data_IF_480316949398
#
_entry.id   IF_480316949398
#
_cell.length_a   1.000
_cell.length_b   1.000
_cell.length_c   1.000
_cell.angle_alpha   90.00
_cell.angle_beta   90.00
_cell.angle_gamma   90.00
#
_symmetry.space_group_name_H-M   'P 1'
#
loop_
_entity.id
_entity.type
_entity.pdbx_description
1 polymer ?
#
# COMPACT_ATOMS: atom_id res chain seq x y z
N UNK A 1 -7.97 -7.68 4.28
CA UNK A 1 -7.75 -6.40 4.67
C UNK A 1 -6.57 -6.10 5.41
N UNK A 2 -5.60 -5.82 4.59
CA UNK A 2 -3.92 -5.43 5.43
C UNK A 2 -3.76 -3.69 5.75
N UNK A 3 -3.39 -3.96 7.30
CA UNK A 3 -3.37 -3.30 7.96
C UNK A 3 -2.42 -2.46 8.45
N UNK A 4 -1.05 -0.92 7.82
CA UNK A 4 -0.08 -1.14 8.40
C UNK A 4 -0.16 0.15 9.81
N UNK A 5 -0.23 -0.63 10.79
CA UNK A 5 -0.08 0.37 12.36
C UNK A 5 0.96 1.29 12.32
N UNK A 6 0.90 1.69 13.28
CA UNK A 6 2.23 2.76 14.05
C UNK A 6 2.68 3.73 12.97
N UNK A 7 1.79 4.02 11.80
CA UNK A 7 2.37 5.54 10.52
C UNK A 7 2.63 6.61 10.89
N UNK A 8 2.39 6.95 12.26
CA UNK A 8 3.01 8.18 13.06
C UNK A 8 4.75 7.52 13.20
N UNK A 9 5.49 6.21 13.69
CA UNK A 9 6.40 6.34 13.33
C UNK A 9 7.66 6.35 12.07
N UNK A 10 6.39 6.04 11.12
CA UNK A 10 6.65 6.01 9.74
C UNK A 10 6.89 7.21 9.15
N UNK A 11 6.17 8.43 9.76
CA UNK A 11 5.97 9.17 8.83
C UNK A 11 7.00 10.34 8.09
N UNK A 12 7.83 10.18 9.41
CA UNK A 12 9.33 11.03 9.00
C UNK A 12 9.98 10.46 8.42
N UNK A 13 10.05 8.88 7.74
CA UNK A 13 10.94 8.43 7.04
C UNK A 13 11.19 8.99 5.83
N UNK A 14 12.47 8.85 5.22
CA UNK A 14 12.68 9.04 4.08
C UNK A 14 11.41 8.94 2.84
N UNK A 15 11.34 9.80 2.07
CA UNK A 15 10.40 9.68 0.95
C UNK A 15 10.77 8.92 0.27
N UNK A 16 11.94 8.18 -0.25
CA UNK A 16 12.02 6.90 -1.09
C UNK A 16 11.43 5.62 -0.16
N UNK A 17 11.84 5.81 0.38
CA UNK A 17 11.63 4.40 1.62
C UNK A 17 10.26 4.37 1.92
N UNK A 18 9.12 5.57 1.96
CA UNK A 18 8.11 5.87 2.16
C UNK A 18 7.13 5.13 0.97
N UNK A 19 7.94 5.36 -0.40
CA UNK A 19 7.28 5.38 -1.90
C UNK A 19 7.90 3.55 -2.25
N UNK A 20 8.68 3.52 -1.71
CA UNK A 20 8.75 1.91 -1.70
C UNK A 20 7.57 0.74 -1.00
N UNK A 21 7.56 1.34 0.33
CA UNK A 21 7.11 0.54 0.98
C UNK A 21 5.37 0.53 0.68
N UNK A 22 5.09 1.60 0.25
CA UNK A 22 3.94 1.92 -0.43
C UNK A 22 3.41 1.48 -1.29
N UNK A 23 4.31 0.99 -2.53
CA UNK A 23 4.05 0.43 -3.76
C UNK A 23 4.14 -1.31 -3.22
N UNK A 24 4.91 -1.42 -2.75
CA UNK A 24 4.78 -3.33 -2.13
C UNK A 24 4.07 -3.69 -1.45
N UNK A 25 3.03 -2.67 -0.67
CA UNK A 25 1.87 -2.76 0.31
C UNK A 25 0.78 -2.82 -0.65
N UNK A 26 0.94 -1.92 -1.51
CA UNK A 26 -0.18 -1.97 -2.66
C UNK A 26 -0.38 -3.37 -3.43
N UNK A 27 0.83 -3.20 -3.88
CA UNK A 27 1.15 -4.52 -4.91
C UNK A 27 0.19 -5.97 -4.47
N UNK A 28 0.71 -5.89 -3.09
CA UNK A 28 -0.02 -7.23 -2.16
C UNK A 28 -0.72 -7.00 -1.97
N UNK A 29 -1.80 -5.51 -1.75
CA UNK A 29 -3.14 -5.58 -1.27
C UNK A 29 -3.89 -6.32 -3.04
N UNK A 30 -3.36 -5.69 -3.42
CA UNK A 30 -4.26 -5.80 -5.13
C UNK A 30 -4.06 -7.22 -5.62
N UNK A 31 -2.73 -7.84 -4.92
CA UNK A 31 -2.86 -9.31 -5.51
C UNK A 31 -3.68 -10.11 -4.94
N UNK A 32 -3.88 -10.08 -3.63
CA UNK A 32 -4.72 -10.48 -2.28
C UNK A 32 -6.24 -10.32 -2.89
N UNK A 33 -6.53 -9.35 -3.37
CA UNK A 33 -8.14 -8.51 -3.37
C UNK A 33 -8.22 -8.21 -1.91
N UNK A 34 -7.20 -7.43 -1.28
CA UNK A 34 -7.81 -7.02 -0.20
C UNK A 34 -7.46 -5.29 -0.25
N UNK A 35 -8.33 -4.84 0.72
CA UNK A 35 -7.94 -3.58 0.81
C UNK A 35 -6.36 -3.02 1.68
N UNK A 36 -5.74 -1.91 1.63
CA UNK A 36 -5.18 -1.50 2.13
C UNK A 36 -5.17 -0.23 3.33
N UNK A 37 -4.56 -0.25 4.37
CA UNK A 37 -4.64 0.92 5.57
C UNK A 37 -4.05 1.15 6.29
N UNK A 38 -3.36 2.43 6.51
CA UNK A 38 -2.40 2.82 7.31
C UNK A 38 -3.13 3.39 8.55
N UNK A 39 -2.76 3.12 10.08
CA UNK A 39 -3.52 3.69 10.95
C UNK A 39 -2.69 3.96 12.48
N UNK A 40 -3.06 5.22 12.93
CA UNK A 40 -2.08 5.43 14.05
C UNK A 40 -3.47 5.44 15.61
N UNK A 41 -2.98 5.62 16.48
CA UNK A 41 -4.35 5.80 17.51
C UNK A 41 -4.67 7.55 17.46
N UNK A 42 -4.56 7.87 16.38
CA UNK A 42 -5.22 9.06 15.96
C UNK A 42 -6.60 9.07 15.01
N UNK A 43 -7.59 9.76 15.37
CA UNK A 43 -9.11 9.83 15.49
C UNK A 43 -9.51 9.52 13.93
N UNK A 44 -8.20 10.40 13.42
CA UNK A 44 -8.79 11.12 11.58
C UNK A 44 -8.44 9.31 11.14
N UNK A 45 -7.00 9.08 11.46
CA UNK A 45 -6.52 7.35 10.64
C UNK A 45 -7.30 6.12 11.31
N UNK A 46 -7.55 6.29 12.68
CA UNK A 46 -8.94 5.10 12.95
C UNK A 46 -10.24 5.17 12.55
N UNK A 47 -10.13 6.35 12.42
CA UNK A 47 -11.62 6.54 11.30
C UNK A 47 -11.82 5.88 10.27
N UNK A 48 -10.82 6.39 9.24
CA UNK A 48 -10.61 5.57 8.23
C UNK A 48 -10.92 4.25 8.27
N UNK A 49 -9.53 3.60 9.08
CA UNK A 49 -9.72 1.99 9.90
C UNK A 49 -11.49 1.55 9.83
N UNK A 50 -11.91 2.39 10.47
CA UNK A 50 -13.21 1.95 11.07
C UNK A 50 -14.66 1.61 9.74
N UNK A 51 -14.50 2.73 9.01
CA UNK A 51 -14.78 3.06 7.95
C UNK A 51 -14.22 1.64 7.21
N UNK A 52 -13.41 1.52 6.53
CA UNK A 52 -13.48 0.25 5.92
C UNK A 52 -13.85 -1.10 6.38
N UNK A 53 -13.44 -1.17 7.66
CA UNK A 53 -14.21 -2.27 8.37
C UNK A 53 -15.80 -2.46 8.30
N UNK A 54 -16.28 -1.55 8.53
CA UNK A 54 -17.95 -0.89 8.70
C UNK A 54 -18.29 -1.40 6.74
N UNK A 55 -17.40 -1.13 5.71
CA UNK A 55 -17.46 -1.25 4.31
C UNK A 55 -17.64 -2.71 4.20
N UNK A 56 -16.75 -3.20 4.76
CA UNK A 56 -16.26 -5.06 4.65
C UNK A 56 -17.27 -5.63 5.24
N UNK A 57 -17.29 -5.21 6.25
CA UNK A 57 -18.39 -6.15 7.63
C UNK A 57 -20.28 -5.37 6.89
N UNK A 58 -20.49 -4.51 7.05
CA UNK A 58 -21.39 -4.37 6.72
C UNK A 58 -22.16 -3.95 5.25
N UNK A 59 -21.34 -4.24 4.04
CA UNK A 59 -21.41 -2.98 3.08
C UNK A 59 -21.96 -1.74 3.26
N UNK A 60 -21.42 -0.95 4.52
CA UNK A 60 -21.50 0.42 4.74
C UNK A 60 -21.03 1.59 3.34
N UNK A 61 -21.32 2.42 3.51
CA UNK A 61 -20.90 3.83 2.52
C UNK A 61 -19.53 3.65 3.03
N UNK A 62 -18.70 3.87 2.39
CA UNK A 62 -17.07 3.75 2.45
C UNK A 62 -16.57 5.56 2.82
N UNK A 63 -17.05 6.30 2.71
CA UNK A 63 -17.70 7.58 2.32
C UNK A 63 -15.88 8.11 3.09
N UNK A 64 -14.50 7.78 2.81
CA UNK A 64 -13.25 7.98 2.50
C UNK A 64 -12.70 7.96 0.76
N UNK A 65 -12.28 8.84 0.54
CA UNK A 65 -11.69 9.21 -0.93
C UNK A 65 -10.00 7.92 -0.57
N UNK A 66 -9.81 7.35 -1.68
CA UNK A 66 -8.44 6.88 -1.95
C UNK A 66 -7.55 7.39 -2.15
N UNK A 67 -6.41 7.24 -1.05
CA UNK A 67 -5.04 7.87 -1.19
C UNK A 67 -4.13 6.88 -1.41
N UNK A 68 -3.42 7.18 -2.25
CA UNK A 68 -2.16 6.32 -2.89
C UNK A 68 -0.71 7.39 -2.84
N UNK A 69 -0.74 8.87 -2.38
CA UNK A 69 -0.02 9.42 -2.34
C UNK A 69 0.76 8.56 -0.96
N UNK A 70 1.96 8.41 -0.95
CA UNK A 70 3.31 7.58 -0.31
C UNK A 70 3.61 8.90 0.83
N UNK A 71 3.46 9.92 0.70
CA UNK A 71 3.51 10.92 1.73
C UNK A 71 2.45 10.83 2.66
N UNK A 72 1.38 10.87 2.22
CA UNK A 72 0.29 10.45 3.17
C UNK A 72 0.35 9.21 3.93
N UNK A 73 -1.03 9.00 4.85
CA UNK A 73 -1.49 7.68 5.64
C UNK A 73 -2.43 6.60 4.21
N UNK A 74 -1.97 5.90 3.87
CA UNK A 74 -2.11 5.59 2.85
C UNK A 74 -3.80 4.40 3.01
N UNK A 75 -4.83 4.68 2.00
CA UNK A 75 -6.08 4.33 2.09
C UNK A 75 -6.42 3.65 0.91
N UNK A 76 -6.16 2.43 0.82
CA UNK A 76 -6.88 1.69 -0.83
C UNK A 76 -7.93 0.43 -0.88
N UNK A 77 -9.13 1.19 -0.55
CA UNK A 77 -10.02 0.21 -0.88
C UNK A 77 -9.73 -0.83 -2.37
N UNK A 78 -10.28 -2.22 -2.33
CA UNK A 78 -9.80 -3.35 -2.97
C UNK A 78 -10.45 -2.93 -3.82
N UNK A 79 -9.96 -3.41 -5.33
CA UNK A 79 -10.49 -2.87 -6.60
C UNK A 79 -10.61 -1.12 -7.10
N UNK A 80 -9.71 -0.69 -6.09
CA UNK A 80 -9.40 1.06 -6.36
C UNK A 80 -7.88 0.95 -7.09
N UNK A 81 -7.86 0.53 -7.09
CA UNK A 81 -6.17 0.54 -7.09
C UNK A 81 -5.75 -1.01 -8.76
N UNK A 82 -4.35 -0.69 -9.41
CA UNK A 82 -4.16 -1.17 -10.73
C UNK A 82 -2.71 -1.77 -10.70
N UNK A 83 -2.40 -2.49 -11.61
CA UNK A 83 -0.95 -2.91 -11.37
C UNK A 83 -0.63 -1.49 -12.29
N UNK A 84 -0.82 -1.03 -13.10
CA UNK A 84 -0.51 -0.29 -13.80
C UNK A 84 0.35 1.18 -13.35
N UNK A 85 -1.04 1.48 -12.50
CA UNK A 85 -0.60 2.74 -11.34
C UNK A 85 0.25 2.79 -10.09
N UNK A 86 0.52 1.16 -9.43
CA UNK A 86 1.62 1.32 -8.70
C UNK A 86 2.75 1.22 -9.68
N UNK A 87 2.56 0.60 -10.69
CA UNK A 87 3.91 0.81 -11.47
C UNK A 87 5.24 -0.58 -11.41
N UNK A 88 5.80 -0.70 -12.17
CA UNK A 88 7.12 -1.71 -11.87
C UNK A 88 8.06 -0.86 -10.72
N UNK A 89 8.89 -1.61 -9.99
CA UNK A 89 10.28 -1.01 -9.53
C UNK A 89 11.36 -0.50 -9.94
N UNK A 90 12.15 0.30 -9.59
CA UNK A 90 13.09 0.45 -10.43
C UNK A 90 14.23 0.11 -10.80
N UNK A 91 14.06 -1.54 -11.29
CA UNK A 91 15.27 -2.42 -11.20
C UNK A 91 15.32 -2.41 -12.72
N UNK A 92 16.77 -2.70 -12.49
CA UNK A 92 17.83 -2.72 -14.15
C UNK A 92 16.78 -3.65 -14.67
N UNK A 93 16.83 -2.96 -16.31
CA UNK A 93 16.03 -3.30 -17.04
C UNK A 93 16.40 -4.76 -17.67
N UNK A 94 17.87 -5.43 -17.09
CA UNK A 94 17.79 -6.82 -17.39
C UNK A 94 16.98 -7.74 -16.64
N UNK A 95 16.47 -7.43 -15.86
CA UNK A 95 16.13 -7.80 -14.73
C UNK A 95 13.98 -8.01 -15.13
N UNK A 96 13.95 -6.67 -16.14
CA UNK A 96 12.50 -6.76 -16.63
C UNK A 96 12.63 -7.65 -17.47
N UNK A 97 13.59 -8.24 -18.65
CA UNK A 97 13.88 -9.02 -19.77
C UNK A 97 13.45 -10.33 -19.23
N UNK A 98 14.09 -10.47 -17.75
CA UNK A 98 13.77 -12.07 -17.26
C UNK A 98 12.28 -12.36 -16.99
N UNK A 99 11.43 -11.56 -17.39
CA UNK A 99 9.95 -11.85 -17.02
C UNK A 99 9.71 -12.63 -15.67
N UNK A 100 10.19 -11.93 -14.72
CA UNK A 100 9.84 -12.38 -13.23
C UNK A 100 8.63 -11.64 -13.23
N UNK A 101 7.48 -12.42 -12.39
CA UNK A 101 6.41 -12.18 -11.74
C UNK A 101 6.28 -10.75 -11.31
N UNK A 102 5.52 -10.24 -10.96
CA UNK A 102 5.82 -8.51 -10.12
C UNK A 102 6.26 -8.91 -8.70
N UNK A 103 5.79 -9.84 -8.02
CA UNK A 103 5.60 -10.10 -6.93
C UNK A 103 7.04 -10.18 -6.23
N UNK A 104 7.79 -11.04 -7.39
CA UNK A 104 9.35 -11.17 -7.25
C UNK A 104 10.24 -10.14 -7.45
N UNK A 105 9.68 -9.38 -8.30
CA UNK A 105 10.51 -7.99 -8.78
C UNK A 105 10.41 -7.17 -7.74
N UNK A 106 9.29 -6.79 -7.51
CA UNK A 106 8.86 -6.14 -5.71
C UNK A 106 9.58 -6.41 -4.41
N UNK A 107 9.61 -7.98 -4.49
CA UNK A 107 10.30 -8.66 -3.28
C UNK A 107 12.26 -7.94 -2.90
N UNK A 108 12.40 -8.72 -4.20
CA UNK A 108 13.55 -8.36 -4.65
C UNK A 108 14.00 -6.59 -4.13
N UNK A 109 13.36 -5.83 -4.72
CA UNK A 109 13.64 -4.22 -4.62
C UNK A 109 13.56 -3.96 -3.41
N UNK A 110 12.28 -4.41 -2.88
CA UNK A 110 12.00 -4.27 -1.08
C UNK A 110 13.32 -4.58 -0.70
N UNK A 111 14.30 -5.56 -0.69
CA UNK A 111 15.12 -6.26 0.27
C UNK A 111 16.34 -5.07 0.51
N UNK A 112 16.40 -4.27 -1.62
CA UNK A 112 17.32 -3.94 -1.21
C UNK A 112 17.75 -2.31 -0.22
N UNK A 113 16.19 -1.77 0.38
CA UNK A 113 15.67 -0.49 1.27
C UNK A 113 15.45 -1.29 2.49
N UNK A 114 15.10 -2.29 2.60
CA UNK A 114 14.94 -3.08 4.27
C UNK A 114 15.46 -4.29 4.49
N UNK A 115 16.93 -4.15 4.57
CA UNK A 115 17.78 -5.54 4.82
C UNK A 115 16.65 -6.30 5.77
#
# INVERSE_FOLDING_TARGET
VIVGSKYDAFADKEPELKRVMGRSLRLLAHLNGASLVYTTPDKGQLGSYRALLGHCLFRAPLGKPRVVDHLKPLFVPAGSDSIQEIGMPAVDKRLLEQKLPPLELWRNYFEEYFP
#
